data_IF_484607652492
#
_entry.id   IF_484607652492
#
_cell.length_a   1.000
_cell.length_b   1.000
_cell.length_c   1.000
_cell.angle_alpha   90.00
_cell.angle_beta   90.00
_cell.angle_gamma   90.00
#
_symmetry.space_group_name_H-M   'P 1'
#
loop_
_entity.id
_entity.type
_entity.pdbx_description
1 polymer ?
#
# COMPACT_ATOMS: atom_id res chain seq x y z
N UNK A 1 37.12 65.41 51.97
CA UNK A 1 37.56 64.84 50.97
C UNK A 1 36.37 64.23 50.48
N UNK A 2 35.68 63.62 49.40
CA UNK A 2 34.86 63.66 48.75
C UNK A 2 34.89 61.61 48.38
N UNK A 3 33.89 60.73 49.04
CA UNK A 3 33.36 60.10 48.00
C UNK A 3 32.22 59.37 48.10
N UNK A 4 31.15 59.37 47.38
CA UNK A 4 29.82 58.91 47.40
C UNK A 4 29.67 57.13 46.59
N UNK A 5 29.42 55.78 47.61
CA UNK A 5 29.16 55.08 46.42
C UNK A 5 27.47 54.67 47.13
N UNK A 6 26.28 55.10 46.49
CA UNK A 6 25.72 54.38 45.29
C UNK A 6 25.07 53.15 45.14
N UNK A 7 23.67 53.30 45.53
CA UNK A 7 23.01 51.93 45.54
C UNK A 7 22.74 51.47 44.20
N UNK A 8 22.50 50.29 44.02
CA UNK A 8 22.26 49.57 42.48
C UNK A 8 21.17 48.92 42.55
N UNK A 9 19.90 48.49 43.01
CA UNK A 9 18.99 47.88 42.68
C UNK A 9 18.86 47.76 40.88
N UNK A 10 18.91 46.46 40.76
CA UNK A 10 18.69 45.76 39.72
C UNK A 10 16.76 45.50 39.53
N UNK A 11 16.74 46.40 38.04
CA UNK A 11 15.47 45.98 37.73
C UNK A 11 15.58 45.03 36.55
N UNK A 12 15.43 43.78 36.24
CA UNK A 12 15.32 42.61 35.28
C UNK A 12 13.80 43.16 34.81
N UNK A 13 13.79 43.65 33.75
CA UNK A 13 12.52 44.14 32.71
C UNK A 13 12.65 42.65 31.71
N UNK A 14 11.49 41.61 31.97
CA UNK A 14 11.51 40.61 30.74
C UNK A 14 10.98 41.67 29.70
N UNK A 15 11.33 41.09 28.51
CA UNK A 15 11.23 41.32 27.51
C UNK A 15 10.24 40.19 26.78
N UNK A 16 8.91 39.94 26.98
CA UNK A 16 8.27 38.59 26.50
C UNK A 16 8.36 38.97 25.14
N UNK A 17 8.78 38.50 24.52
CA UNK A 17 8.93 38.85 22.68
C UNK A 17 8.11 37.76 21.98
N UNK A 18 7.22 38.00 22.09
CA UNK A 18 6.12 37.11 21.18
C UNK A 18 6.63 37.02 20.02
N UNK A 19 7.50 35.85 19.62
CA UNK A 19 7.81 35.12 18.16
C UNK A 19 6.49 34.82 17.72
N UNK A 20 6.13 35.57 16.92
CA UNK A 20 4.81 35.30 15.42
C UNK A 20 5.45 34.49 14.96
N UNK A 21 5.53 33.09 15.03
CA UNK A 21 6.00 32.20 14.13
C UNK A 21 4.34 32.36 12.67
N UNK A 22 5.24 32.80 12.11
CA UNK A 22 4.39 33.03 10.59
C UNK A 22 4.64 31.44 9.81
N UNK A 23 3.97 30.67 10.70
CA UNK A 23 3.50 29.15 9.74
C UNK A 23 3.46 29.57 8.25
N UNK A 24 4.46 29.22 7.26
CA UNK A 24 4.48 29.17 6.12
C UNK A 24 3.93 28.30 5.70
N UNK A 25 2.47 28.60 5.03
CA UNK A 25 1.47 27.75 4.13
C UNK A 25 2.86 26.83 3.24
N UNK A 26 3.03 25.74 3.62
CA UNK A 26 3.98 24.96 2.50
C UNK A 26 2.89 24.97 1.57
N UNK A 27 3.35 25.46 0.18
CA UNK A 27 2.31 25.31 -1.21
C UNK A 27 2.13 23.94 -1.58
N UNK A 28 0.86 22.93 -1.31
CA UNK A 28 0.96 21.69 -1.86
C UNK A 28 0.92 21.92 -3.29
N UNK A 29 1.90 21.33 -4.17
CA UNK A 29 1.69 20.79 -5.24
C UNK A 29 1.42 19.66 -5.83
N UNK A 30 0.65 19.48 -6.75
CA UNK A 30 0.27 18.06 -7.96
C UNK A 30 1.50 18.10 -8.77
N UNK A 31 1.89 16.70 -9.05
CA UNK A 31 3.16 16.32 -10.01
C UNK A 31 2.20 14.97 -10.75
N UNK A 32 2.56 14.98 -12.18
CA UNK A 32 2.22 14.09 -12.81
C UNK A 32 3.20 13.45 -12.99
N UNK A 33 3.47 12.09 -12.89
CA UNK A 33 4.45 10.90 -12.75
C UNK A 33 4.20 10.39 -14.45
N UNK A 34 5.28 10.55 -15.46
CA UNK A 34 5.07 9.56 -16.37
C UNK A 34 5.08 8.18 -16.06
N UNK A 35 3.95 7.28 -17.45
CA UNK A 35 3.30 5.86 -16.59
C UNK A 35 5.00 4.88 -16.69
N UNK A 36 5.54 4.29 -15.38
CA UNK A 36 6.10 3.72 -15.58
C UNK A 36 6.41 2.63 -16.34
N UNK A 37 7.50 2.03 -17.08
CA UNK A 37 7.70 0.80 -17.73
C UNK A 37 7.36 -0.44 -16.84
N UNK A 38 6.39 -1.14 -18.04
CA UNK A 38 5.81 -2.36 -17.61
C UNK A 38 6.84 -3.68 -18.11
N UNK A 39 6.93 -4.46 -16.90
CA UNK A 39 8.02 -5.17 -16.18
C UNK A 39 7.23 -6.69 -16.87
N UNK A 40 7.69 -7.57 -17.51
CA UNK A 40 7.40 -8.53 -17.60
C UNK A 40 7.16 -9.52 -16.12
N UNK A 41 6.18 -10.66 -15.36
CA UNK A 41 6.67 -11.54 -15.05
C UNK A 41 7.70 -12.59 -14.65
N UNK A 42 8.81 -12.31 -15.95
CA UNK A 42 9.80 -13.30 -15.49
C UNK A 42 11.13 -12.21 -14.33
N UNK A 43 10.63 -10.88 -14.78
CA UNK A 43 11.68 -10.22 -13.63
C UNK A 43 11.11 -9.95 -12.14
N UNK A 44 10.13 -10.26 -12.04
CA UNK A 44 9.64 -10.19 -11.17
C UNK A 44 10.29 -10.68 -9.30
N UNK A 45 10.10 -10.59 -8.64
CA UNK A 45 10.30 -10.89 -7.35
C UNK A 45 9.92 -12.55 -6.95
N UNK A 46 11.07 -13.34 -6.83
CA UNK A 46 10.80 -14.66 -6.37
C UNK A 46 9.79 -15.02 -5.48
N UNK A 47 9.59 -13.89 -4.62
CA UNK A 47 7.93 -13.98 -3.52
C UNK A 47 6.80 -14.28 -3.91
N UNK A 48 6.56 -13.40 -5.15
CA UNK A 48 5.69 -13.15 -5.50
C UNK A 48 5.41 -14.32 -6.95
N UNK A 49 6.62 -14.74 -7.66
CA UNK A 49 6.99 -15.65 -8.59
C UNK A 49 5.58 -17.02 -8.16
N UNK A 50 6.39 -17.35 -7.02
CA UNK A 50 6.46 -18.53 -6.56
C UNK A 50 5.01 -18.17 -5.89
N UNK A 51 3.99 -17.57 -4.99
CA UNK A 51 2.95 -17.38 -4.80
C UNK A 51 2.04 -17.56 -6.01
N UNK A 52 2.19 -16.54 -6.98
CA UNK A 52 1.53 -16.16 -8.23
C UNK A 52 0.21 -17.50 -8.48
N UNK A 53 0.28 -18.74 -8.51
CA UNK A 53 -0.34 -19.67 -8.94
C UNK A 53 -1.33 -19.41 -7.85
N UNK A 54 -0.94 -19.45 -6.36
CA UNK A 54 -1.96 -19.71 -5.68
C UNK A 54 -2.99 -18.41 -4.75
N UNK A 55 -2.53 -17.23 -6.06
CA UNK A 55 -3.42 -16.33 -5.59
C UNK A 55 -4.89 -16.44 -6.99
N UNK A 56 -4.88 -17.57 -7.98
CA UNK A 56 -5.60 -17.50 -8.79
C UNK A 56 -7.22 -17.23 -8.17
N UNK A 57 -7.41 -18.01 -7.07
CA UNK A 57 -8.55 -17.70 -6.29
C UNK A 57 -8.81 -16.36 -6.27
N UNK A 58 -8.36 -15.53 -6.17
CA UNK A 58 -8.70 -13.85 -5.79
C UNK A 58 -9.07 -13.58 -7.15
N UNK A 59 -8.99 -13.79 -7.90
CA UNK A 59 -9.84 -13.49 -9.60
C UNK A 59 -11.15 -14.68 -9.30
N UNK A 60 -11.17 -16.03 -9.49
CA UNK A 60 -11.62 -16.89 -9.46
C UNK A 60 -12.64 -16.82 -10.75
N UNK A 61 -14.13 -17.43 -10.72
CA UNK A 61 -14.85 -16.67 -11.72
C UNK A 61 -15.62 -15.13 -11.87
N UNK A 62 -16.16 -15.17 -12.75
CA UNK A 62 -17.34 -13.99 -12.79
C UNK A 62 -18.48 -14.76 -12.28
N UNK A 63 -19.52 -13.26 -11.70
CA UNK A 63 -20.10 -13.91 -10.36
C UNK A 63 -19.86 -14.32 -9.24
N UNK A 64 -19.10 -14.36 -8.59
CA UNK A 64 -18.71 -14.93 -7.56
C UNK A 64 -17.96 -14.07 -6.40
N UNK A 65 -18.59 -14.34 -5.55
CA UNK A 65 -18.18 -14.07 -4.27
C UNK A 65 -17.06 -15.05 -3.39
N UNK A 66 -16.05 -14.22 -3.29
CA UNK A 66 -14.62 -14.60 -2.51
C UNK A 66 -15.24 -15.44 -1.29
N UNK A 67 -14.56 -16.71 -1.22
CA UNK A 67 -14.98 -17.29 0.24
C UNK A 67 -13.26 -17.32 1.16
N UNK A 68 -13.41 -16.49 1.81
CA UNK A 68 -11.86 -16.17 2.41
C UNK A 68 -11.71 -17.35 3.62
N UNK A 69 -12.85 -18.38 4.14
CA UNK A 69 -12.16 -19.17 4.61
C UNK A 69 -11.73 -20.53 3.82
N UNK A 70 -12.16 -20.14 2.72
CA UNK A 70 -11.51 -21.23 1.71
C UNK A 70 -10.20 -21.04 1.14
N UNK A 71 -9.70 -19.94 1.46
CA UNK A 71 -8.23 -18.91 0.51
C UNK A 71 -7.12 -18.16 1.87
N UNK A 72 -7.46 -18.60 3.04
CA UNK A 72 -7.06 -18.03 4.17
C UNK A 72 -6.56 -16.57 3.95
N UNK A 73 -7.46 -16.01 3.81
CA UNK A 73 -7.17 -14.54 3.26
C UNK A 73 -8.09 -13.80 4.41
N UNK A 74 -7.25 -12.02 4.95
CA UNK A 74 -7.77 -11.66 5.30
C UNK A 74 -8.31 -10.37 5.05
N UNK A 75 -9.11 -9.94 4.75
CA UNK A 75 -10.13 -8.81 4.47
C UNK A 75 -9.30 -7.02 5.08
N UNK A 76 -8.83 -6.40 4.47
CA UNK A 76 -8.48 -5.19 4.87
C UNK A 76 -9.24 -4.43 4.64
N UNK A 77 -9.19 -2.95 5.08
CA UNK A 77 -9.77 -1.89 5.06
C UNK A 77 -8.42 -0.59 4.33
N UNK A 78 -8.60 -0.43 3.22
CA UNK A 78 -7.84 0.46 2.82
C UNK A 78 -8.38 1.79 2.05
N UNK A 79 -9.18 2.27 2.72
CA UNK A 79 -9.81 3.39 2.94
C UNK A 79 -8.95 4.90 3.09
N UNK A 80 -7.97 4.86 4.09
CA UNK A 80 -6.97 4.98 4.17
C UNK A 80 -5.57 4.72 4.59
N UNK A 81 -5.32 3.97 2.90
CA UNK A 81 -4.15 3.70 2.86
C UNK A 81 -2.80 4.34 3.48
N UNK A 82 -2.54 4.49 4.34
CA UNK A 82 -0.84 5.25 5.04
C UNK A 82 0.23 4.13 5.25
N UNK A 83 1.20 4.14 4.79
CA UNK A 83 2.32 3.69 4.78
C UNK A 83 3.04 3.84 5.87
N UNK A 84 3.09 3.03 7.20
CA UNK A 84 4.11 2.57 8.00
C UNK A 84 5.42 3.15 7.84
N UNK A 85 5.81 2.49 7.13
CA UNK A 85 7.61 1.94 7.00
C UNK A 85 7.69 2.76 5.22
N UNK A 86 8.74 3.17 5.29
CA UNK A 86 9.43 3.97 3.82
C UNK A 86 9.20 2.10 3.21
N UNK A 87 8.79 2.05 1.86
CA UNK A 87 9.28 1.23 0.76
C UNK A 87 9.08 1.26 -0.36
N UNK A 88 9.92 0.29 -1.53
CA UNK A 88 9.59 0.51 -3.07
C UNK A 88 8.13 -0.20 -3.57
N UNK A 89 7.17 0.33 -3.49
CA UNK A 89 6.32 0.20 -3.83
C UNK A 89 6.01 -0.88 -5.74
N UNK A 90 5.54 -1.75 -5.31
CA UNK A 90 5.44 -2.34 -6.49
C UNK A 90 3.88 -2.59 -6.80
N UNK A 91 3.65 -3.01 -8.01
CA UNK A 91 1.89 -3.41 -8.01
C UNK A 91 1.81 -4.26 -9.32
N UNK A 92 1.46 -5.79 -9.30
CA UNK A 92 1.51 -6.86 -10.25
C UNK A 92 -0.37 -6.72 -10.65
N UNK A 93 -0.08 -7.22 -11.75
CA UNK A 93 -1.47 -7.45 -12.26
C UNK A 93 -1.76 -8.44 -12.21
N UNK A 94 -2.88 -9.24 -11.62
CA UNK A 94 -2.98 -10.69 -11.47
C UNK A 94 -4.28 -11.18 -12.34
N UNK A 95 -5.50 -10.27 -12.83
CA UNK A 95 -6.15 -11.02 -14.01
C UNK A 95 -7.10 -10.30 -13.79
N UNK A 96 -8.59 -10.30 -14.50
CA UNK A 96 -9.61 -10.49 -15.03
C UNK A 96 -10.50 -10.81 -15.28
N UNK A 97 -11.84 -10.71 -14.84
CA UNK A 97 -12.92 -11.50 -15.56
C UNK A 97 -13.80 -10.91 -16.37
N UNK A 98 -13.98 -9.04 -16.31
CA UNK A 98 -14.51 -8.22 -17.09
C UNK A 98 -14.95 -8.72 -18.32
N UNK A 99 -16.16 -8.69 -19.09
CA UNK A 99 -17.10 -9.29 -20.27
C UNK A 99 -16.82 -8.43 -20.99
N UNK A 100 -15.31 -7.50 -21.36
CA UNK A 100 -15.30 -6.73 -22.53
C UNK A 100 -15.14 -5.19 -22.55
N UNK A 101 -14.93 -5.04 -21.33
CA UNK A 101 -14.50 -3.54 -20.68
C UNK A 101 -12.91 -3.47 -20.76
N UNK A 102 -12.24 -2.17 -20.87
CA UNK A 102 -10.80 -2.26 -21.32
C UNK A 102 -10.75 -1.08 -19.69
N UNK A 103 -10.61 -1.56 -18.68
CA UNK A 103 -9.91 -0.58 -17.77
C UNK A 103 -8.89 -0.04 -17.37
N UNK A 104 -8.26 0.89 -16.74
CA UNK A 104 -6.99 1.65 -16.87
C UNK A 104 -7.14 1.76 -15.23
N UNK A 105 -5.76 1.47 -14.70
CA UNK A 105 -4.89 1.93 -13.35
C UNK A 105 -4.32 3.04 -13.07
N UNK A 106 -4.58 3.71 -12.19
CA UNK A 106 -3.82 4.73 -12.27
C UNK A 106 -3.72 4.89 -10.78
N UNK A 107 -2.57 5.82 -10.28
CA UNK A 107 -2.32 5.65 -8.76
C UNK A 107 -2.46 7.16 -8.15
N UNK A 108 -2.80 7.47 -7.46
CA UNK A 108 -2.34 8.58 -6.31
C UNK A 108 -1.52 8.31 -5.11
N UNK A 109 -0.25 9.19 -4.73
CA UNK A 109 0.09 9.45 -3.79
C UNK A 109 0.31 10.33 -2.80
N UNK A 110 0.03 10.76 -1.80
CA UNK A 110 0.24 12.26 -0.83
C UNK A 110 1.42 12.08 -0.08
N UNK A 111 2.19 12.67 0.22
CA UNK A 111 3.07 13.11 1.11
C UNK A 111 3.61 14.54 1.82
N UNK A 112 3.20 14.75 2.78
CA UNK A 112 3.48 15.90 3.33
C UNK A 112 2.66 17.46 2.44
N UNK A 113 1.47 17.12 1.84
CA UNK A 113 0.41 17.95 1.32
C UNK A 113 0.88 17.60 -0.22
N UNK A 114 2.20 17.32 -0.47
CA UNK A 114 2.33 17.35 -2.18
C UNK A 114 1.42 15.93 -2.74
N UNK A 115 1.18 15.75 -3.91
CA UNK A 115 0.33 14.86 -4.71
C UNK A 115 1.29 14.37 -6.20
N UNK A 116 1.34 12.85 -5.84
CA UNK A 116 1.49 12.67 -6.97
C UNK A 116 0.94 11.51 -7.65
N UNK A 117 0.51 12.02 -8.72
CA UNK A 117 -0.26 10.93 -9.70
C UNK A 117 0.23 10.33 -10.64
N UNK A 118 0.05 9.00 -11.80
CA UNK A 118 0.17 8.84 -12.58
C UNK A 118 -0.28 7.29 -13.04
N UNK A 119 -0.42 7.02 -14.34
CA UNK A 119 -1.02 5.77 -15.12
C UNK A 119 0.23 4.85 -14.93
N UNK A 120 -0.53 3.55 -14.51
CA UNK A 120 0.05 2.46 -14.57
C UNK A 120 -0.27 1.31 -15.37
N UNK A 121 -1.56 0.72 -15.83
CA UNK A 121 -1.79 -0.29 -16.74
C UNK A 121 -2.76 0.87 -17.45
N UNK A 122 -2.72 1.26 -18.71
CA UNK A 122 -4.00 2.11 -19.47
C UNK A 122 -4.72 0.66 -19.97
N UNK A 123 -4.89 -0.68 -19.78
CA UNK A 123 -5.23 -1.46 -20.88
C UNK A 123 -5.37 -2.54 -19.43
N UNK A 124 -6.07 -2.41 -18.48
CA UNK A 124 -6.04 -3.98 -17.69
C UNK A 124 -6.61 -5.17 -18.23
N UNK A 125 -7.17 -5.63 -19.20
CA UNK A 125 -7.51 -6.39 -20.00
C UNK A 125 -6.09 -7.31 -19.84
N UNK A 126 -6.38 -8.42 -19.26
CA UNK A 126 -5.71 -9.44 -20.04
C UNK A 126 -5.02 -10.32 -21.42
N UNK A 127 -4.00 -10.12 -21.76
CA UNK A 127 -3.27 -10.58 -23.05
C UNK A 127 -3.78 -12.34 -23.73
N UNK A 128 -4.23 -11.67 -24.69
CA UNK A 128 -4.13 -13.09 -25.46
C UNK A 128 -3.11 -13.79 -25.47
N UNK A 129 -2.00 -12.98 -25.68
CA UNK A 129 -0.66 -13.47 -25.57
C UNK A 129 0.02 -14.33 -24.59
N UNK A 130 -0.44 -14.50 -23.32
CA UNK A 130 -0.17 -14.84 -22.04
C UNK A 130 -0.36 -16.78 -22.34
N UNK A 131 0.76 -17.42 -21.76
CA UNK A 131 1.54 -18.67 -21.76
C UNK A 131 1.41 -19.09 -20.51
N UNK A 132 1.14 -18.54 -19.08
CA UNK A 132 0.74 -19.06 -18.05
C UNK A 132 0.02 -20.46 -17.31
N UNK A 133 0.46 -21.17 -16.86
CA UNK A 133 -0.68 -22.53 -16.06
C UNK A 133 -1.83 -21.86 -15.52
N UNK A 134 -2.78 -22.52 -15.77
CA UNK A 134 -4.09 -21.96 -15.43
C UNK A 134 -4.81 -20.76 -16.15
N UNK A 135 -4.43 -20.54 -16.76
CA UNK A 135 -4.85 -19.18 -17.19
C UNK A 135 -5.84 -18.81 -17.82
N UNK A 136 -7.14 -19.46 -17.74
CA UNK A 136 -8.62 -19.29 -17.53
C UNK A 136 -9.24 -18.96 -15.90
N UNK A 137 -7.96 -19.33 -15.06
CA UNK A 137 -8.22 -19.06 -13.71
C UNK A 137 -7.81 -17.70 -13.27
N UNK A 138 -7.80 -17.05 -14.31
CA UNK A 138 -7.19 -15.89 -14.07
C UNK A 138 -7.58 -14.64 -15.62
N UNK A 139 -8.04 -15.33 -16.24
CA UNK A 139 -8.59 -14.54 -17.25
C UNK A 139 -9.32 -15.23 -18.15
N UNK A 140 -10.65 -15.03 -18.05
CA UNK A 140 -11.79 -15.05 -18.36
C UNK A 140 -12.13 -14.79 -19.83
N UNK A 141 -11.99 -13.07 -20.26
CA UNK A 141 -12.08 -12.62 -20.90
C UNK A 141 -11.15 -11.88 -21.91
N UNK A 142 -10.06 -12.79 -22.65
CA UNK A 142 -8.91 -11.87 -23.07
C UNK A 142 -8.98 -11.27 -23.99
N UNK A 143 -8.35 -10.40 -24.65
CA UNK A 143 -8.01 -9.33 -25.42
C UNK A 143 -6.88 -8.76 -26.50
N UNK A 144 -6.61 -8.96 -27.64
CA UNK A 144 -5.61 -8.60 -28.20
C UNK A 144 -5.16 -6.90 -28.26
N UNK A 145 -3.95 -6.60 -28.53
CA UNK A 145 -3.76 -5.08 -28.65
C UNK A 145 -4.34 -4.54 -29.93
N UNK A 146 -4.56 -3.70 -29.41
CA UNK A 146 -5.47 -2.56 -30.09
C UNK A 146 -3.92 -2.00 -30.87
N UNK A 147 -4.20 -1.97 -32.35
CA UNK A 147 -3.08 -1.30 -33.34
C UNK A 147 -2.85 -0.09 -33.17
N UNK A 148 -1.57 0.31 -32.41
CA UNK A 148 -1.08 1.90 -33.04
C UNK A 148 -0.99 1.89 -31.58
N UNK A 149 -1.05 1.32 -30.32
CA UNK A 149 -1.25 2.16 -28.96
C UNK A 149 -0.12 1.29 -28.17
N UNK A 150 0.00 2.49 -27.23
CA UNK A 150 1.46 1.95 -26.66
C UNK A 150 1.82 0.48 -25.74
N UNK A 151 2.54 0.26 -25.45
CA UNK A 151 2.70 -0.66 -24.79
C UNK A 151 1.98 -0.21 -22.85
N UNK A 152 1.81 0.67 -22.75
CA UNK A 152 1.74 1.08 -21.62
C UNK A 152 -0.19 0.87 -21.81
N UNK A 153 -0.64 1.21 -22.97
CA UNK A 153 -1.86 1.40 -23.34
C UNK A 153 -2.65 -0.84 -24.09
N UNK A 154 -1.55 -1.28 -23.90
CA UNK A 154 -1.49 -2.48 -24.27
C UNK A 154 -1.92 -3.77 -23.37
N UNK A 155 -3.07 -4.93 -23.46
CA UNK A 155 -3.47 -5.90 -22.37
C UNK A 155 -2.32 -6.60 -21.79
N UNK A 156 -2.44 -7.04 -20.64
CA UNK A 156 -1.74 -7.36 -20.01
C UNK A 156 -0.95 -8.62 -19.55
N UNK A 157 0.03 -9.35 -19.63
CA UNK A 157 0.17 -10.86 -19.33
C UNK A 157 -0.11 -10.63 -17.53
N UNK A 158 -0.30 -11.80 -17.11
CA UNK A 158 -0.59 -12.09 -15.32
C UNK A 158 0.61 -12.24 -15.48
N UNK A 159 0.94 -11.16 -13.89
CA UNK A 159 2.22 -11.03 -12.80
C UNK A 159 2.99 -9.79 -13.55
N UNK A 160 2.56 -8.77 -14.95
CA UNK A 160 3.41 -8.32 -15.10
C UNK A 160 2.88 -6.92 -13.93
N UNK A 161 4.00 -6.08 -14.07
CA UNK A 161 4.08 -5.56 -13.21
C UNK A 161 4.74 -4.42 -13.16
N UNK A 162 5.03 -3.57 -12.39
CA UNK A 162 5.41 -1.68 -12.47
C UNK A 162 5.93 -1.30 -11.21
N UNK A 163 7.12 -0.24 -10.62
CA UNK A 163 7.28 -0.34 -9.55
C UNK A 163 6.81 1.43 -10.00
N UNK A 164 6.32 2.63 -8.65
CA UNK A 164 5.64 3.29 -8.43
C UNK A 164 7.19 4.17 -7.13
N UNK A 165 8.22 3.24 -7.22
CA UNK A 165 8.98 4.06 -6.79
C UNK A 165 8.94 4.15 -5.39
N UNK A 166 10.29 4.36 -4.78
CA UNK A 166 10.13 4.38 -3.28
C UNK A 166 9.64 5.81 -2.60
N UNK A 167 8.31 5.09 -1.78
CA UNK A 167 7.56 5.75 -1.08
C UNK A 167 7.97 5.82 0.45
N UNK A 168 7.82 6.79 0.85
CA UNK A 168 8.32 7.37 2.75
C UNK A 168 7.36 7.01 3.51
N UNK A 169 7.80 6.63 4.54
CA UNK A 169 6.65 6.66 5.56
C UNK A 169 5.79 7.60 5.47
N UNK A 170 4.29 7.52 6.08
CA UNK A 170 3.48 8.29 6.10
C UNK A 170 2.85 8.77 4.66
N UNK A 171 3.15 8.43 3.51
CA UNK A 171 2.92 8.20 2.10
C UNK A 171 1.26 7.97 2.65
N UNK A 172 0.65 8.65 2.06
CA UNK A 172 -1.04 7.71 1.45
C UNK A 172 -1.10 7.69 0.39
N UNK A 173 -1.50 6.61 0.03
CA UNK A 173 -1.98 5.24 -1.14
C UNK A 173 -3.46 6.17 -1.31
N UNK A 174 -3.34 5.40 -2.66
CA UNK A 174 -4.53 5.48 -3.54
C UNK A 174 -4.75 5.05 -4.82
N UNK A 175 -5.47 3.65 -5.41
CA UNK A 175 -5.14 3.10 -6.25
C UNK A 175 -6.58 3.54 -7.33
N UNK A 176 -6.73 3.85 -8.23
CA UNK A 176 -7.67 4.59 -9.54
C UNK A 176 -8.36 3.39 -10.41
N UNK A 177 -9.28 2.59 -10.32
CA UNK A 177 -9.75 1.92 -11.85
C UNK A 177 -10.34 3.41 -12.56
N UNK A 178 -10.07 3.39 -13.40
CA UNK A 178 -10.59 3.74 -14.79
C UNK A 178 -11.84 3.52 -15.60
N UNK A 179 -12.35 3.14 -15.41
CA UNK A 179 -13.71 2.24 -16.15
C UNK A 179 -13.85 2.21 -17.31
N UNK A 180 -13.66 1.26 -18.27
CA UNK A 180 -13.56 1.10 -19.82
C UNK A 180 -12.79 2.29 -20.50
N UNK A 181 -11.58 2.61 -19.95
CA UNK A 181 -11.11 3.87 -19.95
C UNK A 181 -10.80 3.80 -21.98
N UNK A 182 -10.57 2.54 -22.50
CA UNK A 182 -9.52 2.67 -23.79
C UNK A 182 -11.06 2.79 -24.89
N UNK A 183 -12.12 2.66 -24.15
CA UNK A 183 -13.72 2.87 -25.36
C UNK A 183 -13.99 4.24 -24.96
N UNK A 184 -13.30 4.99 -24.48
CA UNK A 184 -14.11 6.08 -24.04
C UNK A 184 -14.39 6.11 -22.94
N UNK A 185 -14.43 4.90 -21.77
CA UNK A 185 -15.01 4.92 -20.45
C UNK A 185 -16.34 5.51 -20.45
N UNK A 186 -16.90 4.99 -18.92
CA UNK A 186 -18.30 4.94 -18.07
C UNK A 186 -18.67 6.18 -18.21
N UNK A 187 -19.82 6.87 -18.16
CA UNK A 187 -20.41 7.97 -17.83
C UNK A 187 -21.62 7.76 -16.64
N UNK A 188 -22.00 8.67 -14.86
CA UNK A 188 -23.18 8.27 -14.42
C UNK A 188 -23.65 10.34 -13.79
N UNK A 189 -24.14 9.70 -13.00
CA UNK A 189 -24.57 11.14 -12.15
C UNK A 189 -24.10 11.37 -10.69
N UNK A 190 -22.96 12.11 -10.64
CA UNK A 190 -22.33 12.12 -9.22
C UNK A 190 -23.45 12.08 -7.76
N UNK A 191 -23.61 11.22 -7.15
CA UNK A 191 -24.57 10.93 -6.25
C UNK A 191 -24.64 12.61 -5.03
N UNK A 192 -23.41 12.88 -4.94
CA UNK A 192 -22.94 13.85 -3.53
C UNK A 192 -22.85 15.25 -4.23
N UNK A 193 -22.73 15.60 -5.33
CA UNK A 193 -22.74 16.68 -6.03
C UNK A 193 -23.93 17.38 -7.24
N UNK A 194 -24.48 16.21 -7.43
CA UNK A 194 -25.96 16.06 -8.67
C UNK A 194 -24.96 15.83 -10.27
N UNK A 195 -24.07 16.20 -10.45
CA UNK A 195 -22.70 16.46 -11.42
C UNK A 195 -23.55 14.90 -12.31
N UNK A 196 -24.23 15.20 -13.54
CA UNK A 196 -24.59 14.53 -14.79
C UNK A 196 -22.93 14.90 -15.58
N UNK A 197 -22.71 13.27 -16.01
CA UNK A 197 -21.84 12.67 -16.80
C UNK A 197 -20.09 13.02 -16.17
N UNK A 198 -20.24 12.58 -15.10
CA UNK A 198 -19.03 12.03 -14.39
C UNK A 198 -18.40 10.95 -14.86
N UNK A 199 -17.16 10.33 -15.05
CA UNK A 199 -16.57 9.57 -15.24
C UNK A 199 -16.20 8.33 -13.87
N UNK A 200 -16.59 7.10 -14.53
CA UNK A 200 -16.62 6.36 -13.50
C UNK A 200 -15.10 5.74 -13.40
N UNK A 201 -14.85 6.49 -12.23
CA UNK A 201 -13.41 6.18 -11.66
C UNK A 201 -13.47 5.94 -10.17
N UNK A 202 -12.98 4.65 -10.08
CA UNK A 202 -13.27 3.95 -8.44
C UNK A 202 -11.62 4.18 -8.10
N UNK A 203 -12.24 4.46 -6.67
CA UNK A 203 -10.95 4.27 -5.87
C UNK A 203 -11.42 3.48 -4.27
N UNK A 204 -10.25 3.32 -4.08
CA UNK A 204 -9.77 2.59 -2.79
C UNK A 204 -10.63 2.98 -1.80
N UNK A 205 -11.31 4.35 -1.51
CA UNK A 205 -12.00 4.80 -0.61
C UNK A 205 -13.15 4.89 -1.19
N UNK A 206 -14.34 4.48 -0.88
CA UNK A 206 -16.19 4.57 -1.44
C UNK A 206 -16.30 5.94 -1.12
N UNK A 207 -15.72 6.42 0.25
CA UNK A 207 -16.57 8.08 0.29
C UNK A 207 -15.82 9.43 -0.72
N UNK A 208 -14.44 8.74 -1.90
CA UNK A 208 -14.25 9.10 -2.66
C UNK A 208 -14.97 9.02 -3.97
N UNK A 209 -15.98 7.84 -4.32
CA UNK A 209 -16.44 7.36 -5.43
C UNK A 209 -18.02 8.24 -5.75
N UNK A 210 -18.18 8.61 -7.44
CA UNK A 210 -18.85 9.44 -7.51
C UNK A 210 -20.34 8.67 -7.04
N UNK A 211 -20.71 7.51 -7.02
CA UNK A 211 -22.25 7.07 -6.50
C UNK A 211 -21.86 6.97 -5.17
N UNK A 212 -20.90 7.08 -4.64
CA UNK A 212 -20.98 6.74 -3.26
C UNK A 212 -20.60 5.14 -2.61
N UNK A 213 -20.57 3.83 -3.51
CA UNK A 213 -20.46 2.89 -3.30
C UNK A 213 -19.33 1.94 -3.28
N UNK A 214 -19.05 1.01 -2.58
CA UNK A 214 -17.63 0.33 -2.80
C UNK A 214 -17.61 0.12 -3.80
N UNK A 215 -16.61 0.36 -4.80
CA UNK A 215 -16.02 -0.66 -5.63
C UNK A 215 -14.69 -1.65 -5.80
N UNK A 216 -14.16 -1.47 -4.17
CA UNK A 216 -12.68 -2.32 -4.21
C UNK A 216 -12.80 -2.92 -2.94
N UNK A 217 -11.87 -4.31 -3.22
CA UNK A 217 -11.86 -5.16 -2.05
C UNK A 217 -10.54 -5.41 -2.01
N UNK A 218 -10.33 -5.35 -0.58
CA UNK A 218 -8.62 -5.77 -0.17
C UNK A 218 -8.20 -6.93 0.62
N UNK A 219 -7.18 -7.36 0.57
CA UNK A 219 -7.12 -8.71 1.34
C UNK A 219 -6.04 -8.86 1.64
N UNK A 220 -5.28 -9.27 2.84
CA UNK A 220 -4.14 -9.19 3.20
C UNK A 220 -3.90 -10.94 2.75
N UNK A 221 -2.53 -11.13 2.22
CA UNK A 221 -1.91 -12.57 1.76
C UNK A 221 -1.17 -12.81 1.91
N UNK A 222 -0.24 -13.70 2.28
CA UNK A 222 1.31 -14.14 2.36
C UNK A 222 2.10 -12.94 2.07
N UNK A 223 1.55 -11.74 3.10
CA UNK A 223 2.43 -10.47 3.14
C UNK A 223 2.66 -9.70 2.06
N UNK A 224 1.68 -9.32 1.09
CA UNK A 224 1.06 -8.89 -0.43
C UNK A 224 -0.43 -8.57 0.50
N UNK A 225 -0.90 -7.73 -0.33
CA UNK A 225 -2.05 -6.97 -0.15
C UNK A 225 -2.59 -7.33 -1.70
N UNK A 226 -4.04 -7.94 -2.04
CA UNK A 226 -4.53 -8.72 -3.25
C UNK A 226 -5.98 -7.51 -3.28
N UNK A 227 -6.12 -7.21 -4.47
CA UNK A 227 -7.19 -5.86 -4.34
C UNK A 227 -7.56 -5.96 -5.73
N UNK A 228 -8.95 -6.57 -5.44
CA UNK A 228 -10.08 -6.43 -6.69
C UNK A 228 -11.23 -5.05 -7.05
N UNK A 229 -11.67 -5.16 -7.87
CA UNK A 229 -12.38 -4.08 -8.06
C UNK A 229 -13.58 -4.68 -8.91
N UNK A 230 -14.61 -3.70 -8.84
CA UNK A 230 -15.71 -3.37 -9.94
C UNK A 230 -15.77 -2.64 -10.50
N UNK A 231 -16.33 -2.83 -11.88
CA UNK A 231 -15.92 -1.64 -12.87
C UNK A 231 -17.02 -1.03 -13.42
N UNK A 232 -18.70 -1.33 -12.87
CA UNK A 232 -19.49 -0.68 -13.32
C UNK A 232 -20.05 0.47 -12.20
N UNK A 233 -21.25 1.23 -12.66
CA UNK A 233 -21.80 2.28 -12.19
C UNK A 233 -22.80 1.29 -11.04
N UNK A 234 -23.19 1.55 -9.57
CA UNK A 234 -23.94 1.10 -8.74
C UNK A 234 -23.41 -0.13 -8.35
N UNK A 235 -21.93 -0.35 -8.22
CA UNK A 235 -21.23 -1.20 -7.40
C UNK A 235 -21.54 -2.64 -7.61
N UNK A 236 -21.67 -2.96 -9.22
CA UNK A 236 -21.50 -4.05 -10.00
C UNK A 236 -22.66 -5.41 -9.13
N UNK A 237 -21.39 -6.38 -9.36
CA UNK A 237 -22.52 -8.11 -9.12
C UNK A 237 -21.77 -8.30 -7.98
N UNK A 238 -20.87 -7.42 -6.96
CA UNK A 238 -19.99 -7.22 -5.86
C UNK A 238 -19.16 -8.37 -5.81
N UNK A 239 -18.18 -8.57 -7.28
CA UNK A 239 -18.04 -10.43 -6.92
C UNK A 239 -16.12 -9.78 -6.79
N UNK A 240 -15.69 -8.55 -7.52
CA UNK A 240 -14.89 -7.83 -7.32
C UNK A 240 -13.19 -8.27 -8.25
N UNK A 241 -14.06 -9.43 -9.06
CA UNK A 241 -12.78 -9.87 -9.50
C UNK A 241 -13.05 -9.14 -11.28
N UNK A 242 -13.74 -8.15 -11.74
CA UNK A 242 -13.69 -7.01 -12.81
C UNK A 242 -11.99 -6.92 -13.03
N UNK A 243 -10.89 -6.47 -12.11
CA UNK A 243 -10.04 -6.49 -12.44
C UNK A 243 -8.96 -6.67 -11.02
N UNK A 244 -8.33 -7.26 -10.59
CA UNK A 244 -7.47 -7.53 -9.54
C UNK A 244 -5.89 -7.61 -9.87
N UNK A 245 -5.23 -7.25 -8.99
CA UNK A 245 -4.05 -7.17 -8.20
C UNK A 245 -3.36 -6.71 -7.26
N UNK A 246 -2.24 -7.23 -7.32
CA UNK A 246 -1.41 -7.25 -6.04
C UNK A 246 -0.53 -6.05 -5.54
N UNK A 247 -0.26 -5.50 -4.49
CA UNK A 247 0.62 -4.67 -4.24
C UNK A 247 1.57 -4.90 -2.67
N UNK A 248 2.97 -4.60 -3.30
CA UNK A 248 4.05 -4.93 -2.36
C UNK A 248 3.81 -3.50 -1.80
N UNK A 249 3.96 -3.43 -0.77
CA UNK A 249 4.20 -2.02 0.38
C UNK A 249 5.08 -3.01 1.56
N UNK A 250 5.71 -4.08 1.47
CA UNK A 250 6.65 -4.75 2.28
C UNK A 250 5.93 -5.36 3.40
N UNK A 251 6.28 -6.52 3.91
CA UNK A 251 5.57 -7.24 4.42
C UNK A 251 5.03 -6.37 6.20
N UNK A 252 5.97 -5.65 6.72
CA UNK A 252 5.79 -5.04 7.81
C UNK A 252 4.36 -3.73 7.43
N UNK A 253 4.35 -3.36 6.39
CA UNK A 253 3.17 -2.31 6.32
C UNK A 253 2.23 -3.17 5.72
N UNK A 254 2.20 -4.32 4.86
CA UNK A 254 1.10 -5.38 5.16
C UNK A 254 0.33 -5.52 6.17
N UNK A 255 1.56 -6.12 7.09
CA UNK A 255 0.77 -6.59 8.40
C UNK A 255 -0.15 -5.94 9.40
N UNK A 256 0.90 -4.62 9.30
CA UNK A 256 0.29 -3.57 9.94
C UNK A 256 -0.86 -3.00 9.54
N UNK A 257 -1.10 -2.85 8.31
CA UNK A 257 -2.46 -2.76 7.80
C UNK A 257 -3.66 -3.54 7.71
N UNK A 258 -3.38 -5.01 8.19
CA UNK A 258 -4.09 -6.35 8.21
C UNK A 258 -4.29 -5.69 9.84
N UNK A 259 -3.61 -5.13 10.24
CA UNK A 259 -3.80 -4.95 12.17
C UNK A 259 -2.71 -6.26 12.61
N UNK A 260 -2.37 -7.03 11.99
CA UNK A 260 -1.36 -7.99 12.37
C UNK A 260 -0.14 -7.55 13.10
N UNK A 261 -0.13 -7.07 14.28
CA UNK A 261 1.04 -6.88 15.78
C UNK A 261 2.01 -7.93 15.01
N UNK A 262 3.62 -7.19 15.07
CA UNK A 262 4.63 -8.14 14.81
C UNK A 262 5.25 -8.19 16.72
N UNK A 263 4.72 -9.24 17.22
CA UNK A 263 5.28 -9.72 18.50
C UNK A 263 6.99 -9.00 18.25
N UNK A 264 6.81 -8.66 18.95
CA UNK A 264 8.47 -7.84 18.72
C UNK A 264 9.11 -9.29 19.56
N UNK A 265 10.36 -9.96 18.26
CA UNK A 265 10.81 -10.48 18.35
C UNK A 265 11.85 -9.74 19.92
N UNK A 266 11.77 -11.26 20.83
CA UNK A 266 11.63 -10.96 22.39
C UNK A 266 13.67 -10.52 22.21
N UNK A 267 13.44 -8.65 22.98
CA UNK A 267 14.34 -8.70 24.06
C UNK A 267 15.23 -9.89 24.51
N UNK A 268 13.96 -11.12 24.48
CA UNK A 268 14.37 -12.23 25.38
C UNK A 268 15.37 -12.72 25.40
N UNK A 269 16.54 -12.20 24.30
CA UNK A 269 17.60 -12.81 24.05
C UNK A 269 18.81 -12.08 24.86
N UNK A 270 18.48 -10.76 25.17
CA UNK A 270 18.98 -9.44 25.94
C UNK A 270 18.72 -9.78 27.65
N UNK A 271 17.25 -10.44 27.58
CA UNK A 271 16.52 -10.77 28.56
C UNK A 271 17.50 -12.16 29.64
N UNK A 272 17.22 -13.16 28.58
CA UNK A 272 18.08 -14.61 28.85
C UNK A 272 19.55 -14.32 29.20
N UNK A 273 20.24 -13.15 27.91
CA UNK A 273 21.57 -13.18 28.44
C UNK A 273 21.82 -12.15 29.87
N UNK A 274 20.72 -11.41 30.23
CA UNK A 274 20.76 -10.67 31.28
C UNK A 274 20.99 -11.34 32.84
N UNK A 275 19.96 -12.28 32.31
CA UNK A 275 19.85 -13.31 32.99
C UNK A 275 20.99 -14.49 33.90
N UNK A 276 21.17 -14.99 33.14
CA UNK A 276 22.30 -15.54 32.76
C UNK A 276 23.70 -14.91 33.08
N UNK A 277 24.02 -13.61 33.13
CA UNK A 277 25.26 -13.00 33.07
C UNK A 277 25.11 -12.77 34.58
N UNK A 278 23.72 -12.23 35.40
CA UNK A 278 23.84 -12.24 36.64
C UNK A 278 23.71 -13.45 37.62
N UNK A 279 23.54 -14.44 37.26
CA UNK A 279 23.86 -15.69 37.58
C UNK A 279 24.69 -16.43 38.05
N UNK A 280 25.68 -16.15 36.67
CA UNK A 280 27.05 -16.53 36.84
C UNK A 280 28.15 -15.44 37.47
N UNK A 281 27.88 -13.94 37.85
CA UNK A 281 28.74 -13.48 38.75
C UNK A 281 28.27 -13.63 40.15
N UNK A 282 26.82 -14.24 40.43
CA UNK A 282 26.73 -14.58 41.69
C UNK A 282 26.94 -16.19 42.50
N UNK A 283 27.86 -16.85 41.60
CA UNK A 283 28.01 -18.35 41.49
C UNK A 283 29.62 -18.08 41.92
N UNK A 284 30.29 -17.29 41.08
CA UNK A 284 31.64 -16.87 41.21
C UNK A 284 31.97 -16.03 42.41
N UNK A 285 30.75 -14.92 43.16
CA UNK A 285 31.37 -14.68 44.14
C UNK A 285 31.31 -15.90 45.44
N UNK A 286 30.30 -17.20 44.88
CA UNK A 286 30.23 -18.02 46.43
C UNK A 286 31.62 -19.24 46.26
N UNK A 287 32.00 -18.71 45.06
CA UNK A 287 33.71 -19.92 45.28
C UNK A 287 34.80 -19.47 45.98
N UNK A 288 35.07 -17.82 45.85
CA UNK A 288 36.08 -17.28 46.44
C UNK A 288 35.81 -16.89 47.62
N UNK A 289 34.61 -17.91 48.74
CA UNK A 289 34.33 -17.43 50.06
C UNK A 289 34.60 -18.94 50.63
N UNK A 290 34.97 -20.10 49.57
CA UNK A 290 35.22 -21.09 50.27
C UNK A 290 36.97 -21.51 50.40
N UNK A 291 37.61 -20.51 50.17
CA UNK A 291 39.13 -20.82 49.94
C UNK A 291 39.88 -19.75 51.46
N UNK A 292 39.51 -20.06 52.54
CA UNK A 292 40.11 -19.72 53.39
C UNK A 292 39.79 -20.77 54.91
N UNK A 293 40.12 -22.02 54.58
CA UNK A 293 40.51 -23.23 55.42
C UNK A 293 42.06 -23.10 55.49
N UNK A 294 42.84 -22.85 56.76
CA UNK A 294 44.27 -23.21 57.05
C UNK A 294 44.34 -24.75 56.88
N UNK A 295 45.73 -24.60 56.81
CA UNK A 295 46.49 -25.85 57.17
C UNK A 295 47.90 -25.12 57.97
N UNK A 296 47.42 -25.86 59.05
CA UNK A 296 48.65 -25.65 60.09
C UNK A 296 49.96 -26.40 58.95
#
# INVERSE_FOLDING_TARGET
>A
MNNKLFAALFTATAVTGMMTSTSASASATTTVTPSPAIQSRDTAPDYFKNNLQNMKDFVGKEARQLDLKTINAQKVDLSNFVLKYQHDVNVFFLGETAGGYRNRLDYKSIFNGNTNTGKLFGDTSCSTTDSIANFSSFCANPNDAIAGRSKTDSPLKVGDWVSIGNQKAGTQLDFLLHSNDINGGISGTNVKTGQANTKGVWSLNDALNPDGLQHAMAYYYNDLLVVGFEDLWGGGDKDYNDTVFVIDVGKDNARALAGITSVPEPSGVAALLGVGAIGFLKLRRRSSLKVNVKSE
#
